data_IF_647161256134
#
_entry.id   IF_647161256134
#
_cell.length_a   1.000
_cell.length_b   1.000
_cell.length_c   1.000
_cell.angle_alpha   90.00
_cell.angle_beta   90.00
_cell.angle_gamma   90.00
#
_symmetry.space_group_name_H-M   'P 1'
#
loop_
_entity.id
_entity.type
_entity.pdbx_description
1 polymer ?
#
# COMPACT_ATOMS: atom_id res chain seq x y z
N UNK A 1 -7.29 -23.07 26.81
CA UNK A 1 -8.55 -22.83 26.64
C UNK A 1 -8.38 -22.68 25.30
N UNK A 2 -9.26 -23.27 24.46
CA UNK A 2 -9.52 -23.09 22.38
C UNK A 2 -9.96 -21.46 22.71
N UNK A 3 -9.05 -20.20 22.29
CA UNK A 3 -9.63 -19.40 21.56
C UNK A 3 -9.92 -19.99 20.27
N UNK A 4 -11.42 -19.17 20.66
CA UNK A 4 -12.53 -19.36 19.45
C UNK A 4 -12.17 -18.86 18.23
N UNK A 5 -11.24 -19.42 17.02
CA UNK A 5 -11.48 -18.49 15.79
C UNK A 5 -11.98 -17.46 15.78
N UNK A 6 -11.17 -16.63 15.08
CA UNK A 6 -12.03 -15.20 14.94
C UNK A 6 -12.74 -14.98 13.26
N UNK A 7 -14.19 -14.98 13.28
CA UNK A 7 -14.51 -15.09 12.25
C UNK A 7 -14.39 -14.63 11.05
N UNK A 8 -13.56 -13.06 11.20
CA UNK A 8 -13.29 -12.46 9.94
C UNK A 8 -12.46 -13.14 9.08
N UNK A 9 -11.44 -14.16 10.00
CA UNK A 9 -10.27 -14.46 9.12
C UNK A 9 -11.25 -15.60 8.22
N UNK A 10 -12.29 -16.24 9.09
CA UNK A 10 -12.87 -17.25 7.62
C UNK A 10 -13.61 -16.95 6.37
N UNK A 11 -14.16 -15.14 6.59
CA UNK A 11 -14.40 -14.37 5.68
C UNK A 11 -13.38 -14.08 4.67
N UNK A 12 -11.84 -13.72 5.31
CA UNK A 12 -10.86 -13.34 4.50
C UNK A 12 -10.60 -14.89 4.01
N UNK A 13 -10.24 -16.12 4.18
CA UNK A 13 -10.32 -17.18 3.60
C UNK A 13 -11.63 -17.39 2.13
N UNK A 14 -12.59 -17.00 2.39
CA UNK A 14 -13.69 -17.35 1.44
C UNK A 14 -13.12 -16.33 0.32
N UNK A 15 -12.62 -15.36 0.48
CA UNK A 15 -12.36 -14.23 -0.14
C UNK A 15 -11.24 -14.86 -1.29
N UNK A 16 -10.17 -15.24 -0.59
CA UNK A 16 -9.06 -15.63 -0.98
C UNK A 16 -9.57 -17.46 -1.82
N UNK A 17 -10.30 -18.16 -1.39
CA UNK A 17 -10.85 -19.15 -2.09
C UNK A 17 -10.94 -18.83 -3.35
N UNK A 18 -12.45 -17.65 -3.24
CA UNK A 18 -13.11 -16.89 -4.46
C UNK A 18 -11.88 -16.66 -5.80
N UNK A 19 -11.32 -15.63 -5.21
CA UNK A 19 -9.93 -15.21 -5.89
C UNK A 19 -9.19 -15.92 -6.77
N UNK A 20 -8.69 -17.16 -5.96
CA UNK A 20 -8.21 -18.75 -6.58
C UNK A 20 -8.58 -19.26 -8.28
N UNK A 21 -10.12 -19.31 -7.10
CA UNK A 21 -11.40 -20.33 -8.30
C UNK A 21 -11.28 -19.11 -9.50
N UNK A 22 -11.53 -17.83 -9.48
CA UNK A 22 -11.70 -17.11 -10.33
C UNK A 22 -10.18 -16.69 -11.57
N UNK A 23 -9.26 -17.06 -10.87
CA UNK A 23 -7.89 -17.33 -11.70
C UNK A 23 -7.60 -18.58 -12.39
N UNK A 24 -7.94 -19.48 -12.12
CA UNK A 24 -8.41 -20.93 -12.70
C UNK A 24 -9.64 -20.65 -13.89
N UNK A 25 -10.69 -20.23 -13.20
CA UNK A 25 -11.66 -20.11 -15.04
C UNK A 25 -10.56 -18.82 -15.74
N UNK A 26 -10.08 -17.83 -15.12
CA UNK A 26 -9.71 -16.48 -16.15
C UNK A 26 -8.56 -17.44 -17.25
N UNK A 27 -7.80 -18.04 -16.34
CA UNK A 27 -6.19 -18.53 -16.84
C UNK A 27 -6.13 -19.45 -17.96
N UNK A 28 -7.73 -20.38 -17.50
CA UNK A 28 -7.97 -21.14 -18.93
C UNK A 28 -8.52 -20.92 -20.40
N UNK A 29 -8.72 -19.52 -20.10
CA UNK A 29 -9.18 -19.24 -21.80
C UNK A 29 -8.16 -17.57 -21.75
N UNK A 30 -7.66 -17.37 -20.89
CA UNK A 30 -6.07 -16.19 -21.28
C UNK A 30 -5.58 -16.65 -22.67
N UNK A 31 -4.95 -17.44 -23.09
CA UNK A 31 -4.78 -17.84 -24.90
C UNK A 31 -5.71 -17.40 -25.63
N UNK A 32 -6.87 -17.27 -25.63
CA UNK A 32 -7.92 -17.17 -26.18
C UNK A 32 -8.11 -15.90 -26.88
N UNK A 33 -8.31 -15.06 -25.41
CA UNK A 33 -8.31 -13.50 -25.20
C UNK A 33 -7.87 -12.72 -23.82
N UNK A 34 -6.81 -12.55 -24.40
CA UNK A 34 -5.65 -12.07 -23.48
C UNK A 34 -6.39 -10.35 -22.61
N UNK A 35 -6.81 -9.94 -23.62
CA UNK A 35 -7.97 -8.43 -23.35
C UNK A 35 -8.95 -8.99 -22.09
N UNK A 36 -9.82 -10.06 -22.24
CA UNK A 36 -11.07 -9.95 -22.08
C UNK A 36 -10.60 -10.87 -20.53
N UNK A 37 -9.77 -11.58 -20.51
CA UNK A 37 -8.88 -12.22 -19.25
C UNK A 37 -8.25 -10.64 -18.44
N UNK A 38 -7.61 -9.99 -19.34
CA UNK A 38 -7.41 -9.05 -18.09
C UNK A 38 -8.63 -7.99 -17.50
N UNK A 39 -9.83 -8.03 -18.37
CA UNK A 39 -10.98 -7.17 -17.91
C UNK A 39 -11.50 -7.78 -16.74
N UNK A 40 -11.72 -9.34 -17.08
CA UNK A 40 -11.86 -9.91 -15.73
C UNK A 40 -11.77 -10.32 -14.75
N UNK A 41 -10.06 -9.98 -14.43
CA UNK A 41 -9.18 -9.62 -13.58
C UNK A 41 -9.23 -8.86 -13.17
N UNK A 42 -9.46 -7.47 -13.22
CA UNK A 42 -9.82 -6.29 -12.77
C UNK A 42 -11.28 -5.83 -12.38
N UNK A 43 -12.31 -6.86 -13.07
CA UNK A 43 -13.30 -6.75 -12.46
C UNK A 43 -13.45 -7.30 -10.96
N UNK A 44 -12.97 -8.58 -10.82
CA UNK A 44 -12.65 -9.56 -9.62
C UNK A 44 -12.33 -8.67 -8.76
N UNK A 45 -10.81 -8.21 -8.81
CA UNK A 45 -10.48 -7.15 -7.38
C UNK A 45 -11.54 -5.68 -7.48
N UNK A 46 -12.27 -5.27 -8.55
CA UNK A 46 -13.21 -3.85 -8.23
C UNK A 46 -14.20 -4.59 -7.40
N UNK A 47 -14.90 -6.06 -7.62
CA UNK A 47 -16.12 -6.42 -6.95
C UNK A 47 -15.63 -7.51 -5.55
N UNK A 48 -14.26 -7.26 -5.20
CA UNK A 48 -13.89 -7.11 -3.75
C UNK A 48 -13.91 -6.47 -3.01
N UNK A 49 -13.52 -5.21 -4.01
CA UNK A 49 -13.30 -3.57 -2.96
C UNK A 49 -14.98 -2.99 -2.66
N UNK A 50 -15.16 -3.22 -3.68
CA UNK A 50 -16.79 -2.81 -3.29
C UNK A 50 -17.50 -3.33 -2.52
N UNK A 51 -17.47 -5.01 -2.26
CA UNK A 51 -18.11 -5.72 -1.00
C UNK A 51 -16.95 -5.69 0.14
N UNK A 52 -16.37 -4.72 0.42
CA UNK A 52 -15.28 -4.66 1.78
C UNK A 52 -14.85 -3.09 2.25
N UNK A 53 -15.10 -2.71 1.24
CA UNK A 53 -14.73 -1.31 1.23
C UNK A 53 -15.89 -0.58 2.09
N UNK A 54 -16.35 0.30 2.95
CA UNK A 54 -17.40 1.78 3.06
C UNK A 54 -17.87 1.56 2.04
N UNK A 55 -19.75 1.87 2.21
CA UNK A 55 -20.44 1.68 0.91
C UNK A 55 -20.44 3.22 0.62
N UNK A 56 -20.12 4.64 1.69
CA UNK A 56 -20.15 5.43 0.70
C UNK A 56 -18.35 5.82 -0.13
N UNK A 57 -17.67 4.61 -0.41
CA UNK A 57 -16.44 4.39 -1.61
C UNK A 57 -17.17 3.98 -3.10
N UNK A 58 -17.16 4.59 -3.88
CA UNK A 58 -17.56 4.17 -4.98
C UNK A 58 -16.28 3.34 -5.95
N UNK A 59 -16.36 2.86 -6.60
CA UNK A 59 -15.20 1.66 -6.94
C UNK A 59 -15.34 1.31 -8.59
N UNK A 60 -14.95 1.96 -9.45
CA UNK A 60 -15.15 2.16 -10.70
C UNK A 60 -13.69 1.12 -11.68
N UNK A 61 -13.82 0.80 -12.74
CA UNK A 61 -12.97 0.43 -13.36
C UNK A 61 -12.48 1.12 -14.86
N UNK A 62 -11.10 1.38 -14.77
CA UNK A 62 -10.77 1.85 -16.08
C UNK A 62 -11.27 3.22 -16.11
N UNK A 63 -10.15 3.80 -15.65
CA UNK A 63 -10.15 5.18 -15.99
C UNK A 63 -8.87 6.45 -15.86
N UNK A 64 -8.90 7.59 -16.07
CA UNK A 64 -7.51 8.28 -16.35
C UNK A 64 -8.14 9.32 -14.65
N UNK A 65 -6.49 9.70 -14.33
CA UNK A 65 -6.42 10.96 -13.24
C UNK A 65 -6.62 12.00 -13.63
N UNK A 66 -6.98 13.30 -13.36
CA UNK A 66 -7.00 14.85 -14.03
C UNK A 66 -6.46 15.51 -12.85
N UNK A 67 -5.41 16.01 -12.92
CA UNK A 67 -4.91 16.88 -12.15
C UNK A 67 -5.52 18.54 -12.29
N UNK A 68 -5.53 19.26 -10.83
CA UNK A 68 -5.84 20.58 -10.68
C UNK A 68 -5.31 21.65 -11.90
N UNK A 69 -4.29 21.18 -12.73
CA UNK A 69 -3.66 21.86 -13.57
C UNK A 69 -4.25 20.85 -14.79
N UNK A 70 -4.90 19.97 -15.19
CA UNK A 70 -5.88 19.43 -16.44
C UNK A 70 -4.13 18.41 -16.70
N UNK A 71 -3.36 18.18 -15.88
CA UNK A 71 -2.78 17.32 -16.66
C UNK A 71 -3.25 15.69 -16.38
N UNK A 72 -2.95 14.46 -16.53
CA UNK A 72 -3.71 13.54 -16.88
C UNK A 72 -2.84 11.92 -16.76
N UNK A 73 -3.23 11.26 -15.96
CA UNK A 73 -2.18 10.12 -15.46
C UNK A 73 -2.23 9.05 -16.84
N UNK A 74 -1.84 7.88 -17.12
CA UNK A 74 -2.57 6.51 -17.81
C UNK A 74 -3.47 6.22 -17.09
N UNK A 75 -3.94 5.25 -18.31
CA UNK A 75 -4.78 4.30 -17.84
C UNK A 75 -4.89 3.85 -16.33
N UNK A 76 -5.68 3.69 -15.69
CA UNK A 76 -5.60 3.33 -14.22
C UNK A 76 -6.76 1.99 -14.31
N UNK A 77 -6.27 0.39 -14.00
CA UNK A 77 -7.57 -0.47 -13.97
C UNK A 77 -8.74 -0.51 -13.11
N UNK A 78 -8.21 0.05 -11.76
CA UNK A 78 -9.25 0.11 -10.49
C UNK A 78 -9.31 1.80 -9.82
N UNK A 79 -10.00 2.24 -9.85
CA UNK A 79 -9.99 3.34 -8.85
C UNK A 79 -10.95 3.61 -7.90
N UNK A 80 -10.66 3.63 -6.51
CA UNK A 80 -11.66 4.06 -5.66
C UNK A 80 -12.12 5.91 -5.71
N UNK A 81 -13.12 5.97 -5.59
CA UNK A 81 -13.55 7.63 -5.16
C UNK A 81 -13.99 7.83 -4.07
N UNK A 82 -13.97 8.53 -3.21
CA UNK A 82 -14.57 9.00 -2.20
C UNK A 82 -15.71 9.23 -2.12
N UNK A 83 -16.39 9.72 -0.72
CA UNK A 83 -17.96 10.13 -0.47
C UNK A 83 -18.52 11.06 -0.89
N UNK A 84 -17.05 12.37 -1.45
CA UNK A 84 -17.76 13.51 -2.00
C UNK A 84 -17.51 13.58 -3.63
N UNK A 85 -17.48 12.21 -3.99
CA UNK A 85 -17.19 12.33 -5.84
C UNK A 85 -18.61 12.97 -6.27
N UNK A 86 -18.58 13.77 -7.18
CA UNK A 86 -19.76 13.96 -8.05
C UNK A 86 -20.09 13.49 -9.17
N UNK A 87 -21.34 12.88 -8.61
CA UNK A 87 -22.30 11.55 -9.30
C UNK A 87 -22.40 12.10 -10.67
N UNK A 88 -22.47 13.06 -11.37
CA UNK A 88 -22.55 13.40 -12.48
C UNK A 88 -21.18 12.86 -13.44
N UNK A 89 -20.18 12.25 -12.39
CA UNK A 89 -18.72 12.52 -12.88
C UNK A 89 -18.39 11.35 -13.70
N UNK A 90 -19.27 9.69 -13.00
CA UNK A 90 -18.97 8.80 -12.93
C UNK A 90 -18.45 8.01 -13.92
N UNK A 91 -19.37 8.49 -15.39
CA UNK A 91 -19.39 7.94 -16.75
C UNK A 91 -18.87 8.45 -17.37
N UNK A 92 -17.92 9.25 -16.84
CA UNK A 92 -16.56 10.22 -18.15
C UNK A 92 -15.47 9.65 -17.97
N UNK A 93 -15.29 8.25 -17.40
CA UNK A 93 -14.33 7.70 -17.43
C UNK A 93 -12.90 8.73 -16.59
N UNK A 94 -12.76 9.85 -16.57
CA UNK A 94 -11.77 10.56 -16.38
C UNK A 94 -12.12 11.32 -15.12
N UNK A 95 -11.30 11.09 -14.08
CA UNK A 95 -11.57 11.14 -12.68
C UNK A 95 -10.53 12.38 -12.15
N UNK A 96 -11.31 12.99 -11.28
CA UNK A 96 -10.69 14.50 -10.36
C UNK A 96 -9.62 14.03 -9.73
N UNK A 97 -8.16 14.03 -9.03
CA UNK A 97 -7.54 13.95 -8.20
C UNK A 97 -8.39 13.93 -6.99
N UNK A 98 -8.65 15.16 -6.44
CA UNK A 98 -8.99 15.46 -5.66
C UNK A 98 -10.38 14.43 -4.93
N UNK A 99 -10.92 14.02 -5.86
CA UNK A 99 -11.54 12.60 -5.51
C UNK A 99 -11.70 11.46 -5.31
N UNK A 100 -10.16 11.40 -5.75
CA UNK A 100 -9.72 9.75 -6.05
C UNK A 100 -8.79 9.36 -4.53
N UNK A 101 -9.04 8.59 -4.13
CA UNK A 101 -8.65 8.00 -2.65
C UNK A 101 -7.84 6.85 -2.93
N UNK A 102 -7.59 5.94 -3.86
CA UNK A 102 -7.23 5.11 -4.62
C UNK A 102 -6.78 4.12 -5.36
N UNK A 103 -5.75 4.04 -6.03
CA UNK A 103 -5.54 3.92 -7.83
C UNK A 103 -4.56 2.44 -7.96
N UNK A 104 -5.31 1.47 -8.60
CA UNK A 104 -4.46 0.34 -8.78
C UNK A 104 -4.37 -0.19 -10.01
N UNK A 105 -3.42 -0.89 -10.11
CA UNK A 105 -3.09 -1.75 -11.46
C UNK A 105 -3.21 -2.99 -11.36
N UNK A 106 -4.08 -3.93 -12.16
CA UNK A 106 -4.76 -5.06 -11.90
C UNK A 106 -3.93 -5.97 -12.53
N UNK A 107 -3.16 -7.45 -12.30
CA UNK A 107 -2.67 -7.95 -13.10
C UNK A 107 -3.12 -9.77 -12.53
N UNK A 108 -3.87 -10.81 -14.08
CA UNK A 108 -3.87 -11.84 -13.45
C UNK A 108 -2.89 -12.74 -12.89
N UNK A 109 -1.65 -12.55 -13.57
CA UNK A 109 -0.33 -13.05 -13.10
C UNK A 109 1.12 -12.07 -12.94
N UNK A 110 1.22 -11.69 -12.40
CA UNK A 110 2.40 -10.92 -11.56
C UNK A 110 3.29 -11.13 -11.97
N UNK A 111 4.22 -10.37 -13.15
CA UNK A 111 5.74 -10.61 -13.46
C UNK A 111 6.80 -9.07 -12.92
N UNK A 112 7.95 -9.58 -13.03
CA UNK A 112 8.97 -8.71 -12.25
C UNK A 112 8.61 -6.76 -13.43
N UNK A 113 8.27 -6.77 -14.86
CA UNK A 113 7.96 -6.10 -15.54
C UNK A 113 6.72 -4.87 -15.46
N UNK A 114 5.72 -5.75 -14.70
CA UNK A 114 4.73 -5.37 -13.99
C UNK A 114 5.21 -4.09 -13.07
N UNK A 115 6.28 -4.84 -11.64
CA UNK A 115 6.41 -4.11 -10.79
C UNK A 115 7.50 -2.72 -11.33
N UNK A 116 8.09 -2.67 -12.31
CA UNK A 116 9.00 -1.67 -13.26
C UNK A 116 7.90 -0.97 -13.46
N UNK A 117 6.94 -0.89 -14.51
CA UNK A 117 6.09 -0.31 -15.02
C UNK A 117 5.13 0.29 -13.44
N UNK A 118 4.62 -0.44 -13.10
CA UNK A 118 3.68 0.33 -11.93
C UNK A 118 4.51 1.00 -10.82
N UNK A 119 5.71 0.85 -10.52
CA UNK A 119 6.20 1.83 -9.71
C UNK A 119 6.97 3.53 -10.38
N UNK A 120 6.87 3.45 -11.97
CA UNK A 120 7.41 4.59 -12.75
C UNK A 120 5.60 5.25 -12.63
N UNK A 121 4.53 4.44 -12.94
CA UNK A 121 2.94 4.84 -12.93
C UNK A 121 2.33 5.56 -11.57
N UNK A 122 3.12 5.04 -10.55
CA UNK A 122 2.95 5.63 -9.18
C UNK A 122 3.84 6.50 -8.84
N UNK A 123 4.86 6.72 -9.19
CA UNK A 123 5.30 8.20 -9.26
C UNK A 123 4.41 9.67 -9.99
N UNK A 124 4.35 8.76 -11.28
CA UNK A 124 3.77 9.78 -11.97
C UNK A 124 2.20 10.49 -11.54
N UNK A 125 1.43 9.17 -11.46
CA UNK A 125 0.13 9.05 -10.12
C UNK A 125 0.47 10.24 -9.25
N UNK A 126 1.00 10.21 -8.18
CA UNK A 126 1.31 10.84 -7.34
C UNK A 126 1.71 12.22 -7.74
N UNK A 127 2.61 12.66 -8.62
CA UNK A 127 2.70 13.74 -8.92
C UNK A 127 1.66 14.46 -9.29
N UNK A 128 0.08 14.45 -9.65
CA UNK A 128 -0.76 14.41 -10.14
C UNK A 128 -1.80 15.46 -8.68
N UNK A 129 -1.17 15.05 -7.67
CA UNK A 129 -1.77 15.04 -6.38
C UNK A 129 -0.70 16.39 -5.85
N UNK A 130 -1.51 17.34 -4.83
CA UNK A 130 -0.33 18.49 -4.59
C UNK A 130 0.23 17.82 -3.59
N UNK A 131 1.56 18.24 -3.65
CA UNK A 131 2.51 18.63 -2.48
C UNK A 131 2.21 18.85 -1.16
N UNK A 132 2.01 18.37 -0.05
CA UNK A 132 1.70 18.44 1.54
C UNK A 132 3.19 18.73 1.99
N UNK A 133 2.71 19.66 3.15
CA UNK A 133 3.83 20.24 3.47
C UNK A 133 3.09 20.29 5.86
N UNK A 134 3.94 20.58 6.04
CA UNK A 134 4.00 20.86 7.75
C UNK A 134 3.69 20.13 8.86
N UNK A 135 4.41 18.62 8.34
CA UNK A 135 4.19 17.32 9.30
C UNK A 135 4.77 16.23 8.63
N UNK A 136 5.19 15.40 9.31
CA UNK A 136 6.07 13.93 9.30
C UNK A 136 5.10 13.29 7.89
N UNK A 137 3.66 13.03 8.36
CA UNK A 137 2.79 12.03 7.59
C UNK A 137 2.52 12.62 6.10
N UNK A 138 2.16 14.18 6.40
CA UNK A 138 2.14 14.76 5.04
C UNK A 138 3.06 14.91 4.70
N UNK A 139 3.95 15.34 4.40
CA UNK A 139 5.61 15.00 3.68
C UNK A 139 5.75 14.08 2.91
N UNK A 140 5.85 12.93 3.81
CA UNK A 140 6.20 11.27 3.87
C UNK A 140 5.11 10.62 2.31
N UNK A 141 3.74 11.05 2.35
CA UNK A 141 2.26 10.54 1.83
C UNK A 141 1.89 10.96 0.92
N UNK A 142 1.65 10.80 -0.38
CA UNK A 142 0.51 11.57 -1.29
C UNK A 142 -0.72 11.41 -0.49
N UNK A 143 -1.55 12.26 -1.16
CA UNK A 143 -3.30 11.97 -0.25
C UNK A 143 -4.01 11.18 -1.34
N UNK A 144 -2.95 9.90 -2.04
CA UNK A 144 -3.45 8.81 -2.34
C UNK A 144 -2.87 7.59 -2.32
N UNK A 145 -3.63 6.54 -2.26
CA UNK A 145 -3.18 5.19 -2.29
C UNK A 145 -3.32 4.82 -3.54
N UNK A 146 -1.46 4.37 -3.70
CA UNK A 146 -1.45 3.30 -4.98
C UNK A 146 -1.05 1.84 -4.86
N UNK A 147 -1.29 0.85 -5.65
CA UNK A 147 -1.06 -0.21 -5.17
C UNK A 147 -1.02 -1.39 -6.95
N UNK A 148 -0.55 -2.73 -6.42
CA UNK A 148 -1.01 -3.29 -7.69
C UNK A 148 -1.51 -4.20 -6.93
N UNK A 149 -2.51 -5.02 -7.58
CA UNK A 149 -3.56 -5.98 -7.13
C UNK A 149 -3.20 -7.36 -8.58
N UNK A 150 -2.82 -8.28 -8.02
CA UNK A 150 -2.60 -9.27 -8.59
C UNK A 150 -3.01 -10.97 -8.14
N UNK A 151 -3.65 -11.92 -8.76
CA UNK A 151 -4.47 -12.37 -8.71
C UNK A 151 -3.12 -13.89 -8.22
N UNK A 152 -2.31 -14.23 -9.07
CA UNK A 152 -1.31 -15.02 -8.99
C UNK A 152 0.21 -14.26 -9.57
N UNK A 153 0.83 -15.05 -10.07
CA UNK A 153 2.78 -14.94 -10.09
C UNK A 153 3.36 -15.75 -10.89
N UNK A 154 4.17 -15.41 -11.58
CA UNK A 154 4.71 -16.15 -12.14
C UNK A 154 5.96 -17.22 -12.01
N UNK A 155 6.68 -16.76 -10.78
CA UNK A 155 7.50 -17.40 -10.05
C UNK A 155 7.19 -18.74 -9.15
N UNK A 156 6.56 -19.89 -10.34
CA UNK A 156 5.83 -21.54 -9.78
C UNK A 156 7.25 -22.36 -9.84
N UNK A 157 8.08 -22.40 -10.22
CA UNK A 157 9.25 -23.44 -10.23
C UNK A 157 9.20 -23.89 -9.45
N UNK A 158 9.86 -25.07 -8.57
CA UNK A 158 10.57 -25.63 -7.31
C UNK A 158 11.50 -25.10 -6.57
N UNK A 159 12.39 -24.69 -7.21
CA UNK A 159 13.03 -23.75 -6.83
C UNK A 159 13.09 -22.36 -6.40
N UNK A 160 11.80 -22.17 -7.01
CA UNK A 160 11.26 -20.24 -7.12
C UNK A 160 11.51 -19.91 -5.30
N UNK A 161 11.75 -18.61 -5.63
CA UNK A 161 11.66 -17.92 -4.27
C UNK A 161 11.00 -16.79 -4.46
N UNK A 162 8.94 -17.29 -4.83
CA UNK A 162 8.22 -15.51 -5.32
C UNK A 162 8.42 -14.84 -4.00
N UNK A 163 8.16 -14.70 -2.86
CA UNK A 163 8.57 -13.79 -1.73
C UNK A 163 9.62 -12.95 -1.89
N UNK A 164 10.73 -13.38 -1.85
CA UNK A 164 12.02 -12.64 -2.40
C UNK A 164 12.11 -12.09 -3.87
N UNK A 165 11.96 -12.66 -4.65
CA UNK A 165 11.76 -12.21 -5.96
C UNK A 165 10.91 -10.74 -6.02
N UNK A 166 9.71 -10.93 -5.37
CA UNK A 166 8.81 -9.73 -5.43
C UNK A 166 9.58 -8.87 -4.59
N UNK A 167 9.66 -8.99 -3.22
CA UNK A 167 10.49 -8.35 -2.77
C UNK A 167 12.23 -7.19 -3.00
N UNK A 168 12.92 -7.78 -3.67
CA UNK A 168 14.21 -7.50 -4.22
C UNK A 168 13.60 -6.72 -5.87
N UNK A 169 13.07 -7.29 -6.41
CA UNK A 169 12.06 -6.16 -7.57
C UNK A 169 11.26 -5.10 -6.89
N UNK A 170 10.43 -5.12 -6.40
CA UNK A 170 10.10 -3.83 -5.89
C UNK A 170 10.84 -3.15 -5.12
N UNK A 171 11.99 -3.64 -4.20
CA UNK A 171 13.01 -2.64 -3.42
C UNK A 171 13.83 -1.95 -4.65
N UNK A 172 14.83 -2.53 -5.52
CA UNK A 172 15.24 -2.69 -6.81
C UNK A 172 14.56 -1.29 -7.72
N UNK A 173 13.89 -1.41 -8.00
CA UNK A 173 12.99 -0.64 -8.97
C UNK A 173 12.12 0.79 -8.42
N UNK A 174 11.97 0.40 -7.44
CA UNK A 174 11.42 1.65 -6.42
C UNK A 174 12.38 2.60 -5.85
N UNK A 175 13.68 1.72 -5.70
CA UNK A 175 15.16 2.34 -5.45
C UNK A 175 15.60 3.22 -6.61
N UNK A 176 15.47 2.84 -8.02
CA UNK A 176 15.91 3.57 -9.43
C UNK A 176 14.93 4.94 -9.63
N UNK A 177 13.73 4.49 -9.18
CA UNK A 177 12.85 5.49 -9.67
C UNK A 177 11.93 6.88 -8.83
N UNK A 178 12.04 6.37 -7.63
CA UNK A 178 11.39 7.53 -6.09
C UNK A 178 12.36 8.56 -6.16
N UNK A 179 12.13 9.50 -5.76
CA UNK A 179 13.11 10.40 -5.56
C UNK A 179 12.64 10.76 -3.88
N UNK A 180 11.57 10.76 -4.05
CA UNK A 180 11.01 10.96 -2.27
C UNK A 180 10.20 10.25 -1.76
N UNK A 181 10.03 9.88 -0.59
CA UNK A 181 9.15 8.74 -0.16
C UNK A 181 7.65 8.44 -0.62
N UNK A 182 7.19 10.05 -0.28
CA UNK A 182 5.97 9.77 -0.84
C UNK A 182 5.72 9.41 -2.35
N UNK A 183 6.57 8.94 -3.08
CA UNK A 183 6.52 8.28 -4.38
C UNK A 183 6.15 7.10 -4.51
N UNK A 184 6.87 6.51 -3.77
CA UNK A 184 6.79 4.94 -3.58
C UNK A 184 5.80 4.09 -4.02
N UNK A 185 5.34 2.89 -4.01
CA UNK A 185 4.39 2.43 -3.90
C UNK A 185 3.89 2.39 -2.76
N UNK A 186 2.31 2.03 -2.36
CA UNK A 186 1.61 1.81 -1.11
C UNK A 186 1.63 0.26 -0.65
N UNK A 187 0.72 -0.43 -1.73
CA UNK A 187 0.70 -1.69 -1.41
C UNK A 187 0.70 -2.56 -2.73
N UNK A 188 1.45 -3.92 -2.89
CA UNK A 188 1.23 -4.64 -3.78
C UNK A 188 0.66 -5.95 -3.15
N UNK A 189 -0.29 -6.47 -3.43
CA UNK A 189 -0.89 -7.90 -3.31
C UNK A 189 -1.10 -8.84 -4.22
N UNK A 190 -0.59 -9.87 -3.68
CA UNK A 190 -0.79 -11.25 -5.08
C UNK A 190 -1.93 -12.22 -3.83
N UNK A 191 -2.66 -12.60 -4.46
CA UNK A 191 -3.82 -13.16 -3.72
C UNK A 191 -3.31 -14.61 -3.09
N UNK A 192 -2.18 -15.45 -4.08
CA UNK A 192 -2.01 -16.26 -3.70
C UNK A 192 -0.73 -16.66 -2.80
N UNK A 193 -0.01 -15.55 -2.47
CA UNK A 193 1.10 -15.44 -1.86
C UNK A 193 1.77 -14.34 -0.89
N UNK A 194 1.27 -13.01 -0.79
CA UNK A 194 2.02 -12.29 0.03
C UNK A 194 1.54 -10.64 -0.18
N UNK A 195 1.17 -9.91 0.10
CA UNK A 195 1.64 -8.82 0.75
C UNK A 195 2.47 -7.89 0.78
N UNK A 196 2.69 -6.85 0.41
CA UNK A 196 3.50 -6.25 0.40
C UNK A 196 3.00 -4.66 0.77
N UNK A 197 3.58 -4.49 2.17
CA UNK A 197 2.68 -2.92 2.28
C UNK A 197 3.79 -1.76 2.86
N UNK A 198 4.07 -0.52 2.35
CA UNK A 198 4.45 0.85 2.81
C UNK A 198 4.68 0.78 4.33
N UNK A 199 5.47 0.75 4.93
CA UNK A 199 5.88 1.78 6.34
C UNK A 199 6.87 2.68 5.96
N UNK A 200 6.39 3.42 7.11
CA UNK A 200 7.48 5.03 6.95
C UNK A 200 7.65 4.91 8.54
N UNK A 201 8.92 5.03 9.02
CA UNK A 201 9.48 5.77 10.36
C UNK A 201 10.07 7.37 9.86
N UNK A 202 9.05 8.08 10.43
CA UNK A 202 9.24 9.55 10.61
C UNK A 202 10.82 10.57 10.85
N UNK A 203 11.30 9.85 11.93
CA UNK A 203 12.89 10.22 12.16
C UNK A 203 13.06 9.19 12.92
N UNK A 204 14.55 8.55 12.34
CA UNK A 204 15.47 7.52 13.73
C UNK A 204 16.52 8.54 14.11
N UNK A 205 17.25 8.55 15.24
CA UNK A 205 18.43 9.68 15.33
C UNK A 205 18.37 10.00 16.96
N UNK A 206 19.66 10.44 17.34
CA UNK A 206 19.58 10.84 18.34
C UNK A 206 18.91 11.75 18.87
N UNK A 207 18.13 11.83 20.04
CA UNK A 207 17.15 12.59 20.74
C UNK A 207 15.79 11.54 20.91
N UNK A 208 15.42 11.04 19.68
CA UNK A 208 13.92 10.41 19.65
C UNK A 208 13.99 9.61 21.20
N UNK A 209 14.82 8.76 21.76
CA UNK A 209 15.19 8.03 23.43
C UNK A 209 15.49 8.41 23.91
N UNK A 210 15.82 8.18 24.92
CA UNK A 210 16.89 8.44 25.68
C UNK A 210 18.37 7.15 26.41
N UNK A 211 17.97 6.68 25.76
CA UNK A 211 18.85 5.06 25.97
C UNK A 211 18.46 4.07 24.80
N UNK A 212 19.49 4.20 24.17
CA UNK A 212 19.58 2.59 23.13
C UNK A 212 21.26 2.40 23.34
N UNK A 213 21.17 0.71 23.34
CA UNK A 213 22.42 -0.10 23.18
C UNK A 213 23.22 0.64 22.19
N UNK A 214 24.39 0.34 22.04
CA UNK A 214 25.25 1.55 21.03
C UNK A 214 25.33 0.45 20.09
N UNK A 215 25.01 -0.46 19.67
CA UNK A 215 25.13 -1.15 18.64
C UNK A 215 23.54 -1.14 17.93
N UNK A 216 22.69 -0.80 18.30
CA UNK A 216 21.73 0.08 17.39
C UNK A 216 21.89 0.75 16.49
N UNK A 217 22.87 1.85 17.03
CA UNK A 217 22.98 2.81 16.31
C UNK A 217 24.06 2.58 14.93
N UNK A 218 24.41 2.07 14.58
CA UNK A 218 25.55 1.36 13.70
C UNK A 218 24.26 1.09 12.23
N UNK A 219 23.47 0.34 12.62
CA UNK A 219 22.97 -0.60 11.79
C UNK A 219 21.40 0.18 10.99
N UNK A 220 21.08 1.32 11.76
CA UNK A 220 20.12 2.25 12.01
C UNK A 220 20.17 3.53 11.18
N UNK A 221 21.60 4.09 10.65
CA UNK A 221 22.18 5.16 10.60
C UNK A 221 22.83 6.08 11.91
N UNK A 222 23.82 6.45 11.27
CA UNK A 222 24.42 7.56 12.40
C UNK A 222 24.08 8.98 12.89
N UNK A 223 24.18 8.91 13.81
CA UNK A 223 24.72 10.41 14.19
C UNK A 223 23.80 11.78 14.20
N UNK A 224 23.25 11.75 12.97
CA UNK A 224 22.48 12.87 11.92
C UNK A 224 20.81 12.56 12.48
N UNK A 225 20.98 11.38 12.23
CA UNK A 225 19.57 10.96 12.37
C UNK A 225 19.21 10.65 10.72
N UNK A 226 17.75 9.91 10.56
CA UNK A 226 17.41 9.53 9.36
C UNK A 226 16.27 9.36 9.25
N UNK A 227 15.04 9.63 8.05
CA UNK A 227 13.47 9.08 7.42
C UNK A 227 14.18 7.66 7.24
N UNK A 228 13.11 6.70 7.51
CA UNK A 228 13.35 5.28 7.09
C UNK A 228 12.16 4.90 6.23
N UNK A 229 11.76 4.08 5.45
CA UNK A 229 10.88 3.31 4.88
C UNK A 229 11.09 2.35 4.59
N UNK A 230 10.28 1.40 4.04
CA UNK A 230 10.48 -0.39 4.19
C UNK A 230 8.99 -0.76 3.47
N UNK A 231 8.98 -1.84 2.47
CA UNK A 231 7.86 -2.45 2.02
C UNK A 231 7.86 -3.94 3.08
N UNK A 232 6.90 -3.69 4.00
CA UNK A 232 6.44 -4.96 4.76
C UNK A 232 6.05 -6.12 3.98
N UNK A 233 7.06 -7.10 3.82
CA UNK A 233 6.39 -8.39 2.74
C UNK A 233 5.67 -9.03 4.19
N UNK A 234 4.39 -9.37 4.01
CA UNK A 234 2.98 -10.03 4.33
C UNK A 234 3.41 -11.05 3.54
N UNK A 235 4.29 -12.63 3.80
CA UNK A 235 3.56 -13.55 3.08
C UNK A 235 3.47 -15.09 4.23
N UNK A 236 2.59 -16.20 2.88
CA UNK A 236 2.49 -16.71 3.72
C UNK A 236 4.05 -17.75 4.48
N UNK A 237 4.98 -17.72 3.67
CA UNK A 237 6.22 -17.86 4.41
C UNK A 237 6.62 -17.24 4.99
N UNK A 238 6.27 -16.31 5.56
CA UNK A 238 6.98 -15.04 6.97
C UNK A 238 6.92 -15.99 7.69
N UNK A 239 7.85 -15.89 9.11
CA UNK A 239 8.30 -16.44 9.92
C UNK A 239 6.99 -15.92 10.88
N UNK A 240 6.82 -16.85 11.70
CA UNK A 240 5.84 -16.16 13.20
C UNK A 240 4.69 -15.98 12.09
N UNK A 241 4.11 -16.36 10.98
CA UNK A 241 2.95 -15.60 10.27
C UNK A 241 1.80 -17.14 10.54
N UNK A 242 0.34 -16.12 11.12
CA UNK A 242 -0.70 -16.99 11.46
C UNK A 242 -0.96 -17.79 10.55
N UNK A 243 -1.49 -19.43 10.58
CA UNK A 243 -2.23 -20.42 9.74
C UNK A 243 -3.25 -19.62 9.27
N UNK A 244 -4.15 -18.66 9.56
CA UNK A 244 -4.97 -17.69 9.39
C UNK A 244 -5.08 -16.73 8.32
N UNK A 245 -3.67 -16.21 8.17
CA UNK A 245 -3.20 -14.71 7.43
C UNK A 245 -3.55 -15.15 6.18
N UNK A 246 -4.27 -13.92 5.38
CA UNK A 246 -4.30 -14.03 3.95
C UNK A 246 -3.96 -12.84 3.25
N UNK A 247 -3.16 -13.09 2.06
CA UNK A 247 -2.51 -11.67 1.54
C UNK A 247 -3.62 -10.68 1.63
N UNK A 248 -4.95 -10.87 1.17
CA UNK A 248 -6.26 -10.05 1.16
C UNK A 248 -6.85 -9.61 2.10
N UNK A 249 -6.69 -10.14 3.21
CA UNK A 249 -6.80 -9.46 4.86
C UNK A 249 -5.74 -8.65 4.51
N UNK A 250 -4.33 -8.58 4.62
CA UNK A 250 -3.68 -7.76 4.52
C UNK A 250 -3.40 -6.47 3.94
N UNK A 251 -3.96 -6.87 2.73
CA UNK A 251 -4.30 -5.75 1.55
C UNK A 251 -5.60 -4.46 2.33
N UNK A 252 -6.93 -5.58 2.62
CA UNK A 252 -8.44 -4.95 3.37
C UNK A 252 -7.73 -4.26 4.56
N UNK A 253 -7.09 -4.47 5.24
CA UNK A 253 -6.36 -4.25 6.41
C UNK A 253 -5.97 -2.77 6.25
N UNK A 254 -4.19 -2.85 5.45
CA UNK A 254 -3.71 -1.29 5.11
C UNK A 254 -4.63 -0.56 4.22
N UNK A 255 -5.53 -0.95 3.00
CA UNK A 255 -5.93 0.19 2.80
C UNK A 255 -7.04 0.85 3.48
N UNK A 256 -7.77 -0.18 4.22
CA UNK A 256 -8.89 0.87 5.35
C UNK A 256 -8.00 1.82 6.33
N UNK A 257 -6.61 1.39 6.70
CA UNK A 257 -5.65 2.06 7.64
C UNK A 257 -5.48 3.13 6.79
N UNK A 258 -5.09 3.25 5.76
CA UNK A 258 -5.01 4.63 4.60
C UNK A 258 -5.75 5.50 4.56
N UNK A 259 -6.84 4.69 4.05
CA UNK A 259 -8.17 5.64 4.03
C UNK A 259 -8.91 6.47 5.38
N UNK A 260 -8.00 5.89 6.46
CA UNK A 260 -8.74 6.32 7.74
C UNK A 260 -7.97 7.11 8.16
N UNK A 261 -6.48 7.70 7.53
CA UNK A 261 -5.36 9.10 7.59
C UNK A 261 -6.62 9.90 7.42
N UNK A 262 -7.52 9.49 6.34
CA UNK A 262 -7.76 11.09 5.31
C UNK A 262 -9.57 11.11 6.23
N UNK A 263 -9.85 9.91 6.36
CA UNK A 263 -11.37 9.79 7.06
C UNK A 263 -11.30 9.49 7.94
N UNK A 264 -11.44 10.16 8.94
CA UNK A 264 -11.82 10.03 10.30
C UNK A 264 -12.88 8.96 10.86
N UNK A 265 -13.86 9.00 10.27
CA UNK A 265 -15.00 7.87 10.47
C UNK A 265 -14.41 6.68 10.62
N UNK A 266 -13.05 5.96 9.73
CA UNK A 266 -12.90 4.76 9.47
C UNK A 266 -12.09 4.62 10.39
N UNK A 267 -11.46 5.29 11.42
CA UNK A 267 -10.30 4.55 12.57
C UNK A 267 -10.61 3.55 13.19
N UNK A 268 -12.03 4.16 13.63
CA UNK A 268 -12.43 2.73 14.91
C UNK A 268 -12.58 1.11 14.03
N UNK A 269 -13.04 0.85 13.07
CA UNK A 269 -12.57 -0.23 11.86
C UNK A 269 -10.94 -0.76 11.58
N UNK A 270 -10.71 0.21 11.26
CA UNK A 270 -9.04 0.61 11.28
C UNK A 270 -8.33 -0.27 11.94
N UNK A 271 -8.71 0.51 13.44
CA UNK A 271 -8.09 -0.12 14.66
C UNK A 271 -8.64 -1.77 15.25
N UNK A 272 -9.98 -1.77 14.00
CA UNK A 272 -10.77 -3.18 14.44
C UNK A 272 -9.71 -4.31 14.09
N UNK A 273 -9.37 -4.08 12.72
CA UNK A 273 -8.71 -5.14 11.57
C UNK A 273 -7.26 -5.28 11.84
N UNK A 274 -6.64 -4.65 13.05
CA UNK A 274 -5.43 -3.93 13.69
C UNK A 274 -5.14 -4.71 15.09
N UNK A 275 -6.33 -4.77 15.32
CA UNK A 275 -6.01 -5.88 17.18
C UNK A 275 -6.54 -7.32 16.69
N UNK A 276 -7.36 -7.51 15.93
CA UNK A 276 -7.85 -8.51 15.02
C UNK A 276 -6.07 -9.22 14.08
N UNK A 277 -5.56 -8.62 14.41
CA UNK A 277 -4.28 -8.98 13.50
C UNK A 277 -4.25 -9.51 12.16
N UNK A 278 -5.21 -9.03 11.18
CA UNK A 278 -5.23 -8.83 9.88
C UNK A 278 -4.44 -8.76 9.19
N UNK A 279 -3.13 -7.90 9.27
CA UNK A 279 -2.34 -7.40 8.37
C UNK A 279 -1.10 -9.06 8.66
N UNK A 280 -1.53 -10.04 9.83
CA UNK A 280 -0.63 -10.85 9.98
C UNK A 280 0.97 -10.13 10.52
N UNK A 281 2.23 -11.06 9.93
CA UNK A 281 3.31 -10.84 10.27
C UNK A 281 4.36 -10.55 9.02
N UNK A 282 5.58 -9.99 9.09
CA UNK A 282 6.30 -9.46 8.10
C UNK A 282 7.47 -8.74 8.17
N UNK A 283 8.21 -8.79 7.73
CA UNK A 283 9.32 -8.38 7.22
C UNK A 283 9.56 -7.39 6.14
N UNK A 284 10.48 -6.25 6.56
CA UNK A 284 10.93 -5.70 4.86
C UNK A 284 12.62 -5.00 5.11
N UNK A 285 12.87 -4.58 3.99
CA UNK A 285 14.37 -3.99 3.83
C UNK A 285 13.97 -2.57 4.30
N UNK A 286 14.78 -2.29 5.31
CA UNK A 286 15.12 -0.96 5.40
C UNK A 286 15.82 0.29 4.53
N UNK A 287 15.11 1.19 4.33
CA UNK A 287 15.66 2.52 3.05
C UNK A 287 15.63 3.12 3.96
N UNK A 288 16.89 3.97 3.99
CA UNK A 288 17.21 5.80 4.66
C UNK A 288 17.07 6.45 3.58
N UNK A 289 16.63 7.47 3.94
CA UNK A 289 16.68 8.79 3.26
C UNK A 289 17.22 10.32 4.58
N UNK A 290 18.16 10.99 3.81
CA UNK A 290 18.29 12.12 4.01
C UNK A 290 17.26 13.05 4.80
N UNK A 291 16.70 13.22 5.99
CA UNK A 291 15.55 14.52 6.62
C UNK A 291 15.89 15.43 5.95
N UNK A 292 16.72 16.15 5.20
CA UNK A 292 16.93 17.19 4.50
C UNK A 292 16.83 17.47 3.18
N UNK A 293 16.77 16.45 2.32
CA UNK A 293 16.37 16.10 1.21
C UNK A 293 14.71 16.24 1.57
N UNK A 294 14.08 15.28 1.89
CA UNK A 294 12.65 14.63 2.70
C UNK A 294 11.87 15.97 3.12
N UNK A 295 12.37 16.35 3.98
CA UNK A 295 11.26 17.63 4.60
C UNK A 295 11.78 19.09 4.68
N UNK A 296 10.61 19.68 4.49
CA UNK A 296 10.68 20.84 4.85
C UNK A 296 11.20 21.79 5.73
N UNK A 297 11.99 23.11 5.95
CA UNK A 297 12.19 23.58 7.18
C UNK A 297 11.33 23.54 8.22
N UNK A 298 9.92 23.63 8.06
CA UNK A 298 9.35 23.51 9.37
C UNK A 298 9.52 22.07 9.85
N UNK A 299 9.37 21.08 9.15
CA UNK A 299 8.88 19.89 9.68
C UNK A 299 10.63 19.30 10.57
N UNK A 300 11.40 19.94 10.09
CA UNK A 300 13.00 19.56 10.39
C UNK A 300 13.01 19.98 11.94
N UNK A 301 12.73 21.63 11.48
CA UNK A 301 12.68 22.40 13.14
C UNK A 301 11.96 21.77 14.33
N UNK A 302 10.41 21.12 13.71
CA UNK A 302 9.46 20.66 14.59
C UNK A 302 10.11 19.01 15.06
N UNK A 303 10.65 18.07 13.93
CA UNK A 303 11.30 16.90 14.75
C UNK A 303 12.55 17.58 15.78
N UNK A 304 13.56 18.44 15.34
CA UNK A 304 14.86 19.09 16.03
C UNK A 304 14.28 19.31 17.56
N UNK A 305 13.24 20.03 18.06
CA UNK A 305 12.32 20.31 18.83
C UNK A 305 11.48 19.54 19.74
N UNK A 306 11.37 18.10 19.56
CA UNK A 306 10.90 16.61 19.98
C UNK A 306 8.98 17.20 19.89
N UNK A 307 8.65 17.39 18.80
CA UNK A 307 7.04 17.08 18.45
C UNK A 307 6.66 16.08 18.04
N UNK A 308 7.87 15.02 17.75
CA UNK A 308 7.07 13.68 17.22
C UNK A 308 6.40 12.90 17.93
N UNK A 309 5.68 11.84 18.33
CA UNK A 309 4.96 11.39 18.87
C UNK A 309 5.04 9.94 19.12
N UNK A 310 4.80 9.49 19.77
CA UNK A 310 4.88 7.94 20.12
C UNK A 310 2.81 7.33 20.68
N UNK A 311 2.92 5.96 19.71
CA UNK A 311 1.57 5.54 20.58
C UNK A 311 0.40 6.04 20.17
N UNK A 312 0.65 7.23 19.24
CA UNK A 312 -0.67 8.10 19.04
C UNK A 312 -0.70 7.92 17.40
N UNK A 313 -1.59 6.77 16.80
CA UNK A 313 -1.51 5.86 15.66
C UNK A 313 -1.62 7.60 14.39
N UNK A 314 -2.53 7.90 14.59
CA UNK A 314 -3.49 9.11 13.81
C UNK A 314 -2.75 10.52 13.57
N UNK A 315 -1.96 10.40 14.92
CA UNK A 315 -1.00 11.96 14.84
C UNK A 315 -0.28 12.12 13.38
N UNK A 316 -0.54 13.50 12.99
CA UNK A 316 0.36 13.82 12.02
C UNK A 316 1.94 13.97 11.99
N UNK A 317 2.28 13.99 13.42
CA UNK A 317 3.55 13.83 14.09
C UNK A 317 4.15 12.38 14.42
N UNK A 318 2.93 11.54 14.50
CA UNK A 318 3.34 10.27 14.84
C UNK A 318 4.79 9.69 14.43
N UNK A 319 5.66 9.13 15.14
CA UNK A 319 7.18 8.55 14.89
C UNK A 319 6.77 7.45 13.55
N UNK A 320 5.48 6.68 14.08
CA UNK A 320 5.36 5.68 13.11
C UNK A 320 4.19 6.02 12.04
N UNK A 321 4.52 6.47 10.82
CA UNK A 321 3.81 6.78 9.93
C UNK A 321 3.60 5.12 9.30
N UNK A 322 1.75 4.80 9.48
CA UNK A 322 1.87 3.56 8.63
C UNK A 322 0.56 3.96 7.66
#
# INVERSE_FOLDING_TARGET
MDKNKHDLYDFMQQMTVLMSAEYDRISRRATEDPGTAGDQGEENWATLLRGWLPRNYEVVTKGRIISEKGETSPQIDVLVLNSVYPEKLLDKKLYLAAGVAAAFECKTTLKGAHIEEAVATCKAVKNLFPKREGTPYEELYAPVVYGILAHSHVWKREKSTPEENVTVKLETESGRVAEHPRELLDVLCVADLGAWTQDSLAFFGPRVLAEWPTHVLGDWGANEGQVNTSFIAHAYSSHSQSDEFTPIGALIAKLTLQLAREEPSLRSLARYYRVANLYGSGRGIIRHWDPTAVYSETVQQGIASGKLTSNKPWDSWSLYCF
#
